data_IF_277099940429
#
_entry.id   IF_277099940429
#
_cell.length_a   1.000
_cell.length_b   1.000
_cell.length_c   1.000
_cell.angle_alpha   90.00
_cell.angle_beta   90.00
_cell.angle_gamma   90.00
#
_symmetry.space_group_name_H-M   'P 1'
#
loop_
_entity.id
_entity.type
_entity.pdbx_description
1 polymer ?
#
# COMPACT_ATOMS: atom_id res chain seq x y z
N UNK A 1 6.69 -3.75 13.59
CA UNK A 1 5.09 -2.78 13.01
C UNK A 1 4.88 -1.60 14.54
N UNK A 2 5.81 -1.19 15.12
CA UNK A 2 6.05 -0.39 16.66
C UNK A 2 5.62 1.10 16.12
N UNK A 3 5.89 1.46 14.82
CA UNK A 3 5.64 2.76 14.52
C UNK A 3 3.73 3.27 14.12
N UNK A 4 3.26 2.12 14.15
CA UNK A 4 2.02 2.28 14.51
C UNK A 4 1.22 2.92 15.49
N UNK A 5 2.27 2.75 17.03
CA UNK A 5 1.95 3.28 17.97
C UNK A 5 2.37 4.98 17.89
N UNK A 6 2.88 5.11 16.97
CA UNK A 6 3.43 6.61 16.78
C UNK A 6 1.92 7.56 15.60
N UNK A 7 1.22 6.52 15.36
CA UNK A 7 0.00 7.08 14.10
C UNK A 7 -0.86 7.59 15.40
N UNK A 8 -1.88 8.24 14.85
CA UNK A 8 -2.73 8.56 14.73
C UNK A 8 -4.24 7.79 14.75
N UNK A 9 -5.44 7.51 15.32
CA UNK A 9 -6.51 6.95 15.26
C UNK A 9 -6.83 6.67 13.65
N UNK A 10 -6.88 8.76 13.26
CA UNK A 10 -7.40 8.93 11.61
C UNK A 10 -6.35 8.27 11.15
N UNK A 11 -5.21 8.04 10.94
CA UNK A 11 -4.12 7.36 10.12
C UNK A 11 -4.20 6.06 9.92
N UNK A 12 -4.58 5.54 11.33
CA UNK A 12 -5.04 3.81 11.41
C UNK A 12 -6.20 3.56 10.50
N UNK A 13 -7.19 4.54 10.26
CA UNK A 13 -8.50 4.02 9.43
C UNK A 13 -8.75 3.17 8.47
N UNK A 14 -8.02 3.39 7.96
CA UNK A 14 -7.37 3.06 6.64
C UNK A 14 -6.98 1.35 6.64
N UNK A 15 -6.26 1.20 7.42
CA UNK A 15 -5.81 0.01 7.80
C UNK A 15 -6.86 -0.91 8.61
N UNK A 16 -7.15 0.02 9.44
CA UNK A 16 -8.29 -1.09 10.31
C UNK A 16 -9.36 -1.74 9.35
N UNK A 17 -9.66 -0.66 8.56
CA UNK A 17 -11.19 -0.77 7.68
C UNK A 17 -10.59 -2.30 6.62
N UNK A 18 -9.23 -1.95 6.04
CA UNK A 18 -8.83 -3.23 5.15
C UNK A 18 -8.51 -4.52 5.69
N UNK A 19 -8.45 -4.04 7.66
CA UNK A 19 -8.07 -5.57 7.91
C UNK A 19 -9.65 -6.38 7.90
N UNK A 20 -10.30 -5.38 8.62
CA UNK A 20 -11.82 -5.91 9.15
C UNK A 20 -12.94 -6.06 8.09
N UNK A 21 -12.73 -5.22 6.99
CA UNK A 21 -13.82 -5.59 6.14
C UNK A 21 -13.31 -6.16 4.31
N UNK A 22 -14.28 -6.52 3.63
CA UNK A 22 -13.76 -6.85 2.61
C UNK A 22 -13.98 -5.89 1.48
N UNK A 23 -13.31 -5.30 0.73
CA UNK A 23 -13.24 -4.43 -0.41
C UNK A 23 -14.46 -4.12 -1.26
N UNK A 24 -14.83 -5.43 -1.59
CA UNK A 24 -15.80 -6.01 -2.43
C UNK A 24 -17.29 -6.21 -2.49
N UNK A 25 -17.63 -6.26 -1.18
CA UNK A 25 -19.16 -6.11 -0.87
C UNK A 25 -19.17 -5.32 0.74
N UNK A 26 -17.86 -4.57 1.16
CA UNK A 26 -18.15 -3.65 2.63
C UNK A 26 -18.33 -4.63 3.55
N UNK A 27 -18.44 -6.25 3.75
CA UNK A 27 -18.99 -6.89 5.09
C UNK A 27 -17.63 -6.88 6.05
N UNK A 28 -18.00 -6.76 7.00
CA UNK A 28 -17.19 -7.62 8.21
C UNK A 28 -16.86 -8.72 7.90
N UNK A 29 -15.03 -8.98 7.45
CA UNK A 29 -14.54 -10.40 6.81
C UNK A 29 -15.00 -11.70 8.33
N UNK A 30 -15.66 -12.71 7.73
CA UNK A 30 -15.40 -13.80 9.22
C UNK A 30 -14.41 -14.03 9.52
N UNK A 31 -12.81 -13.85 8.93
CA UNK A 31 -12.02 -14.58 9.38
C UNK A 31 -11.15 -13.40 9.76
N UNK A 32 -11.46 -12.40 10.09
CA UNK A 32 -10.86 -11.40 11.71
C UNK A 32 -11.09 -11.52 12.54
N UNK A 33 -10.39 -11.13 13.52
CA UNK A 33 -10.43 -11.32 14.94
C UNK A 33 -10.87 -10.00 16.12
N UNK A 34 -10.15 -9.03 15.16
CA UNK A 34 -9.73 -7.45 15.79
C UNK A 34 -11.11 -6.86 16.26
N UNK A 35 -12.25 -7.37 15.12
CA UNK A 35 -13.55 -6.54 16.24
C UNK A 35 -14.28 -7.27 17.06
N UNK A 36 -13.60 -8.84 17.25
CA UNK A 36 -14.04 -9.21 18.32
C UNK A 36 -13.76 -9.12 19.56
N UNK A 37 -12.24 -8.72 19.55
CA UNK A 37 -11.40 -7.67 20.67
C UNK A 37 -12.23 -6.84 21.29
N UNK A 38 -11.91 -7.28 23.10
CA UNK A 38 -12.60 -6.26 24.18
C UNK A 38 -12.31 -4.69 24.23
N UNK A 39 -10.69 -4.70 23.62
CA UNK A 39 -10.05 -3.49 23.11
C UNK A 39 -10.86 -2.79 22.03
N UNK A 40 -11.29 -3.54 20.84
CA UNK A 40 -11.95 -2.89 19.78
C UNK A 40 -12.98 -2.12 19.93
N UNK A 41 -13.95 -3.27 21.00
CA UNK A 41 -15.26 -2.77 21.35
C UNK A 41 -15.47 -1.54 22.37
N UNK A 42 -14.11 -1.26 23.23
CA UNK A 42 -14.24 -0.50 24.09
C UNK A 42 -13.52 1.12 23.37
N UNK A 43 -12.97 0.97 22.69
CA UNK A 43 -12.24 1.84 21.89
C UNK A 43 -12.28 2.59 20.67
N UNK A 44 -13.27 1.61 19.92
CA UNK A 44 -13.47 1.87 18.72
C UNK A 44 -14.34 3.01 18.30
N UNK A 45 -14.05 4.53 18.30
CA UNK A 45 -12.79 4.42 16.76
C UNK A 45 -11.66 4.93 16.95
N UNK A 46 -11.55 5.17 18.36
CA UNK A 46 -10.00 5.68 18.60
C UNK A 46 -8.91 4.51 18.64
N UNK A 47 -8.53 4.50 17.28
CA UNK A 47 -7.66 2.83 16.78
C UNK A 47 -6.21 3.16 17.33
N UNK A 48 -5.86 4.07 17.99
CA UNK A 48 -4.35 3.90 18.62
C UNK A 48 -4.07 3.53 19.93
N UNK A 49 -5.94 3.48 20.90
CA UNK A 49 -5.92 2.63 21.77
C UNK A 49 -5.31 0.72 21.41
N UNK A 50 -5.72 0.13 20.48
CA UNK A 50 -5.62 -0.98 20.27
C UNK A 50 -4.75 -1.05 19.07
N UNK A 51 -3.59 -0.03 18.78
CA UNK A 51 -2.12 -0.38 17.94
C UNK A 51 -1.83 -1.89 17.63
N UNK A 52 -1.00 -1.88 19.01
CA UNK A 52 -0.95 -3.64 18.92
C UNK A 52 -1.53 -4.73 18.40
N UNK A 53 -2.80 -4.61 18.35
CA UNK A 53 -3.94 -5.74 17.82
C UNK A 53 -4.12 -5.34 16.38
N UNK A 54 -3.58 -4.50 16.24
CA UNK A 54 -4.01 -4.17 14.23
C UNK A 54 -2.61 -4.55 14.18
N UNK A 55 -1.58 -4.53 14.01
CA UNK A 55 -0.25 -5.44 14.16
C UNK A 55 -0.05 -6.52 13.92
N UNK A 56 -0.53 -7.26 15.14
CA UNK A 56 -1.05 -8.72 15.27
C UNK A 56 -1.61 -9.18 14.20
N UNK A 57 -3.29 -8.62 13.91
CA UNK A 57 -3.81 -9.03 12.87
C UNK A 57 -3.26 -9.14 11.41
N UNK A 58 -2.49 -7.93 11.16
CA UNK A 58 -2.08 -8.10 9.90
C UNK A 58 -0.57 -9.32 10.30
N UNK A 59 0.03 -9.48 10.90
CA UNK A 59 0.59 -10.60 11.16
C UNK A 59 -0.18 -12.16 10.98
N UNK A 60 -1.46 -12.10 11.22
CA UNK A 60 -2.19 -13.31 11.30
C UNK A 60 -2.30 -13.32 10.04
N UNK A 61 -3.05 -12.05 8.88
CA UNK A 61 -3.15 -12.77 7.85
C UNK A 61 -2.37 -12.93 6.77
N UNK A 62 -0.83 -12.43 7.53
CA UNK A 62 0.25 -13.07 6.16
C UNK A 62 0.60 -14.28 6.92
N UNK A 63 0.11 -15.12 7.94
CA UNK A 63 0.29 -16.53 7.69
C UNK A 63 -0.93 -17.42 7.13
N UNK A 64 -0.28 -18.09 6.14
CA UNK A 64 -1.49 -19.23 5.44
C UNK A 64 -2.26 -19.62 7.30
N UNK A 65 -3.30 -20.09 7.14
CA UNK A 65 -4.59 -20.22 8.26
C UNK A 65 -3.74 -21.44 8.40
N UNK A 66 -2.84 -22.25 7.84
CA UNK A 66 -2.40 -23.91 7.88
C UNK A 66 -2.02 -23.56 9.23
N UNK A 67 -0.37 -22.59 8.56
CA UNK A 67 0.70 -22.46 9.97
C UNK A 67 0.21 -21.68 10.52
N UNK A 68 -0.89 -20.65 11.05
CA UNK A 68 -1.08 -19.99 12.04
C UNK A 68 -1.64 -21.35 13.27
N UNK A 69 -2.45 -22.46 12.22
CA UNK A 69 -3.10 -23.10 13.64
C UNK A 69 -1.60 -24.58 14.02
N UNK A 70 -0.66 -24.39 13.36
CA UNK A 70 0.36 -24.75 13.59
C UNK A 70 1.33 -24.36 14.00
N UNK A 71 1.64 -23.20 14.74
CA UNK A 71 2.20 -22.23 15.46
C UNK A 71 1.24 -21.23 16.40
N UNK A 72 0.18 -22.28 17.05
CA UNK A 72 -0.85 -21.97 18.31
C UNK A 72 -1.14 -20.82 18.36
N UNK A 73 -1.69 -20.23 16.99
CA UNK A 73 -2.53 -19.08 16.93
C UNK A 73 -0.98 -17.39 16.49
N UNK A 74 0.26 -17.76 16.91
CA UNK A 74 1.08 -16.82 16.42
C UNK A 74 1.10 -16.56 15.18
N UNK A 75 1.16 -15.39 14.70
CA UNK A 75 1.79 -14.61 13.17
C UNK A 75 2.68 -14.93 12.71
N UNK A 76 2.83 -14.31 11.26
CA UNK A 76 4.22 -14.21 10.41
C UNK A 76 4.71 -13.05 11.35
N UNK A 77 6.16 -12.84 11.16
CA UNK A 77 6.74 -11.69 10.78
C UNK A 77 6.78 -10.90 10.22
N UNK A 78 5.90 -9.36 10.01
CA UNK A 78 5.84 -8.64 9.09
C UNK A 78 6.84 -8.56 7.94
N UNK A 79 8.10 -8.78 8.12
CA UNK A 79 8.99 -8.87 7.29
C UNK A 79 8.85 -10.02 6.33
N UNK A 80 7.79 -11.25 6.85
CA UNK A 80 7.55 -12.29 5.88
C UNK A 80 6.33 -12.20 5.19
N UNK A 81 5.49 -11.19 5.97
CA UNK A 81 4.26 -10.94 5.26
C UNK A 81 4.64 -9.83 4.07
N UNK A 82 5.57 -8.94 4.11
CA UNK A 82 6.01 -8.09 2.99
C UNK A 82 6.90 -9.03 1.64
N UNK A 83 7.79 -10.00 2.25
CA UNK A 83 8.46 -10.69 1.55
C UNK A 83 7.25 -11.46 0.20
N UNK A 84 6.00 -12.04 1.26
CA UNK A 84 5.46 -12.72 0.45
C UNK A 84 4.27 -11.85 -0.69
N UNK A 85 4.03 -10.52 -0.25
CA UNK A 85 3.70 -9.47 -1.05
C UNK A 85 4.60 -9.30 -2.19
N UNK A 86 5.44 -9.16 -1.78
CA UNK A 86 6.63 -8.97 -3.18
C UNK A 86 7.04 -9.92 -4.33
N UNK A 87 7.31 -11.38 -3.37
CA UNK A 87 7.18 -12.43 -4.30
C UNK A 87 6.00 -12.48 -5.10
N UNK A 88 4.60 -12.50 -4.77
CA UNK A 88 3.53 -12.04 -5.28
C UNK A 88 3.09 -11.28 -6.31
N UNK A 89 3.95 -10.22 -6.18
CA UNK A 89 3.46 -8.65 -7.08
C UNK A 89 5.01 -9.19 -8.03
N UNK A 90 6.06 -10.35 -7.68
CA UNK A 90 7.00 -10.11 -8.79
C UNK A 90 7.71 -8.66 -8.82
N UNK A 91 7.97 -8.53 -7.39
CA UNK A 91 8.78 -7.32 -7.07
C UNK A 91 10.36 -8.13 -7.08
N UNK A 92 11.42 -7.13 -7.65
CA UNK A 92 12.85 -7.17 -7.76
C UNK A 92 13.32 -6.67 -6.55
N UNK A 93 13.88 -7.43 -5.65
CA UNK A 93 14.72 -7.17 -4.46
C UNK A 93 14.93 -8.16 -3.50
N UNK A 94 16.16 -7.65 -2.46
CA UNK A 94 16.89 -8.63 -1.95
C UNK A 94 16.35 -8.72 -0.94
N UNK A 95 15.73 -10.02 -0.52
CA UNK A 95 15.23 -10.75 0.61
C UNK A 95 16.20 -10.56 1.93
N UNK A 96 17.44 -10.40 1.97
CA UNK A 96 18.15 -9.78 2.84
C UNK A 96 18.08 -8.48 3.19
N UNK A 97 17.56 -8.02 2.41
CA UNK A 97 17.66 -6.34 2.82
C UNK A 97 16.92 -5.78 4.32
N UNK A 98 17.03 -4.48 4.55
CA UNK A 98 15.84 -4.23 5.46
C UNK A 98 15.02 -3.96 5.46
N UNK A 99 13.66 -4.13 6.19
CA UNK A 99 12.58 -4.02 6.12
C UNK A 99 12.07 -2.50 5.01
N UNK A 100 12.47 -1.51 5.82
CA UNK A 100 12.24 -0.78 4.70
C UNK A 100 12.55 -0.10 3.07
N UNK A 101 13.92 -0.89 2.53
CA UNK A 101 14.48 -1.28 1.66
C UNK A 101 13.87 -2.45 0.67
N UNK A 102 12.97 -3.12 0.86
CA UNK A 102 12.02 -3.79 1.12
C UNK A 102 10.84 -3.60 0.37
N UNK A 103 10.07 -2.37 1.56
CA UNK A 103 8.81 -1.61 1.02
C UNK A 103 9.56 -0.31 0.28
N UNK A 104 10.66 0.05 -0.04
CA UNK A 104 10.58 1.19 -1.11
C UNK A 104 10.90 0.17 -2.37
N UNK A 105 11.09 -1.27 -2.76
CA UNK A 105 11.47 -1.42 -3.81
C UNK A 105 9.41 -2.06 -4.51
N UNK A 106 8.94 -2.08 -3.06
CA UNK A 106 7.46 -2.60 -3.94
C UNK A 106 6.78 -1.27 -4.06
N UNK A 107 7.27 0.08 -3.78
CA UNK A 107 6.42 0.55 -3.84
C UNK A 107 6.98 1.85 -5.25
N UNK A 108 8.30 1.50 -5.39
CA UNK A 108 8.96 1.47 -6.89
C UNK A 108 8.80 0.26 -8.07
N UNK A 109 8.05 -0.84 -7.53
CA UNK A 109 7.23 -1.97 -8.64
C UNK A 109 5.88 -1.08 -9.20
N UNK A 110 5.23 -1.14 -7.86
CA UNK A 110 3.78 -0.04 -8.21
C UNK A 110 4.44 1.33 -9.36
N UNK A 111 5.15 1.83 -8.55
CA UNK A 111 5.14 3.52 -9.48
C UNK A 111 5.42 3.13 -10.56
N UNK A 112 6.13 1.93 -11.10
CA UNK A 112 7.16 1.60 -12.27
C UNK A 112 5.97 1.11 -13.55
N UNK A 113 5.38 -0.47 -13.23
CA UNK A 113 4.11 -0.35 -13.46
C UNK A 113 2.69 0.56 -13.69
N UNK A 114 2.57 1.27 -13.10
CA UNK A 114 2.09 2.66 -13.83
C UNK A 114 2.03 3.67 -14.65
N UNK A 115 3.49 3.61 -14.08
CA UNK A 115 4.28 4.79 -15.28
C UNK A 115 4.02 4.25 -16.65
N UNK A 116 4.56 2.54 -17.02
CA UNK A 116 4.84 2.44 -17.90
C UNK A 116 3.35 1.95 -18.96
N UNK A 117 1.94 2.48 -18.18
CA UNK A 117 1.17 1.91 -18.46
C UNK A 117 0.29 3.71 -19.10
N UNK A 118 0.99 4.61 -18.39
CA UNK A 118 0.59 5.94 -19.20
C UNK A 118 0.62 6.35 -20.59
N UNK A 119 -0.69 6.97 -20.60
CA UNK A 119 -0.18 7.83 -22.25
C UNK A 119 0.49 8.73 -22.28
N UNK A 120 1.42 9.81 -23.29
CA UNK A 120 2.17 10.20 -23.46
C UNK A 120 1.58 12.02 -23.19
N UNK A 121 0.42 11.98 -23.02
CA UNK A 121 -0.27 13.28 -22.10
C UNK A 121 -0.56 12.93 -20.71
N UNK A 122 -0.94 11.62 -20.41
CA UNK A 122 -0.36 11.44 -18.98
C UNK A 122 1.50 11.34 -17.99
N UNK A 123 1.62 11.60 -19.09
CA UNK A 123 3.38 11.31 -19.00
C UNK A 123 4.06 12.81 -18.77
N UNK A 124 2.80 13.82 -19.78
CA UNK A 124 3.23 15.14 -19.68
C UNK A 124 2.91 15.97 -18.44
N UNK A 125 1.70 15.64 -18.25
CA UNK A 125 1.34 16.29 -16.98
C UNK A 125 2.01 15.75 -16.03
N UNK A 126 1.86 14.35 -15.80
CA UNK A 126 3.68 13.85 -14.23
C UNK A 126 4.58 14.90 -14.78
N UNK A 127 5.25 15.15 -15.43
CA UNK A 127 6.48 15.63 -15.39
C UNK A 127 5.68 17.29 -15.09
N UNK A 128 5.20 17.93 -15.62
CA UNK A 128 4.78 18.65 -15.22
C UNK A 128 4.69 19.14 -13.72
N UNK A 129 4.17 18.30 -12.92
CA UNK A 129 4.08 18.33 -11.66
C UNK A 129 5.31 17.76 -10.74
N UNK A 130 5.92 17.33 -11.61
CA UNK A 130 7.47 17.33 -11.35
C UNK A 130 8.81 18.28 -11.53
N UNK A 131 7.99 19.24 -11.98
CA UNK A 131 8.82 20.47 -12.28
C UNK A 131 9.33 20.32 -13.32
N UNK A 132 9.39 19.78 -13.95
CA UNK A 132 10.01 19.45 -15.39
C UNK A 132 9.42 19.70 -16.23
N UNK A 133 9.88 20.94 -16.86
CA UNK A 133 8.95 21.74 -18.19
C UNK A 133 9.36 21.45 -19.83
N UNK A 134 10.63 20.65 -19.60
CA UNK A 134 10.91 20.10 -20.71
C UNK A 134 10.10 18.55 -21.21
N UNK A 135 9.45 18.61 -21.93
CA UNK A 135 8.92 17.11 -22.01
C UNK A 135 9.49 16.79 -23.49
N UNK A 136 10.49 16.97 -24.17
CA UNK A 136 10.96 16.54 -25.62
C UNK A 136 11.27 15.13 -24.98
N UNK A 137 10.91 14.31 -25.83
CA UNK A 137 11.53 13.01 -25.58
C UNK A 137 11.58 12.22 -24.13
N UNK A 138 10.43 12.61 -23.89
CA UNK A 138 10.08 11.58 -22.82
C UNK A 138 9.35 10.49 -22.63
N UNK A 139 10.00 9.32 -22.26
CA UNK A 139 9.47 8.14 -22.13
C UNK A 139 9.05 7.83 -20.66
N UNK A 140 8.96 6.33 -20.39
CA UNK A 140 8.42 5.90 -19.10
C UNK A 140 9.11 5.67 -18.34
N UNK A 141 10.63 5.55 -18.98
CA UNK A 141 11.74 5.20 -18.65
C UNK A 141 12.47 6.31 -17.69
N UNK A 142 12.47 7.19 -18.42
CA UNK A 142 13.19 8.71 -18.34
C UNK A 142 12.09 8.96 -16.83
N UNK A 143 11.08 8.94 -16.96
CA UNK A 143 9.84 9.43 -15.25
C UNK A 143 10.22 8.16 -14.11
N UNK A 144 10.47 6.95 -14.88
CA UNK A 144 11.14 6.06 -13.71
C UNK A 144 12.45 6.84 -13.27
N UNK A 145 13.18 7.05 -14.00
CA UNK A 145 14.31 7.71 -13.24
C UNK A 145 14.35 8.81 -12.68
N UNK A 146 13.43 9.94 -13.08
CA UNK A 146 13.36 11.00 -12.37
C UNK A 146 12.68 10.32 -10.97
N UNK A 147 11.63 9.74 -11.01
CA UNK A 147 11.19 9.65 -9.56
C UNK A 147 12.21 8.67 -8.77
N UNK A 148 13.14 7.63 -9.23
CA UNK A 148 14.01 7.22 -8.78
C UNK A 148 14.98 8.45 -7.42
N UNK A 149 15.35 9.30 -8.62
CA UNK A 149 16.12 10.50 -8.23
C UNK A 149 15.63 11.08 -7.20
N UNK A 150 14.30 11.45 -7.19
CA UNK A 150 13.36 11.76 -6.00
C UNK A 150 13.15 11.01 -4.74
N UNK A 151 13.13 10.07 -4.97
CA UNK A 151 13.05 9.10 -3.66
C UNK A 151 14.80 8.73 -3.00
N UNK A 152 15.70 9.01 -3.46
CA UNK A 152 17.12 9.06 -3.35
C UNK A 152 17.69 9.87 -2.81
N UNK A 153 16.94 11.35 -2.75
CA UNK A 153 17.35 13.19 -2.59
C UNK A 153 16.61 12.83 -1.36
N UNK A 154 14.82 12.14 -1.27
CA UNK A 154 14.16 11.93 0.30
C UNK A 154 13.81 13.48 0.06
N UNK A 155 13.14 13.24 1.57
CA UNK A 155 12.89 14.86 2.16
C UNK A 155 11.45 14.99 1.60
N UNK A 156 10.54 16.32 1.86
CA UNK A 156 9.06 16.23 1.62
C UNK A 156 8.61 16.00 0.31
N UNK A 157 9.40 16.21 -0.99
CA UNK A 157 8.97 15.70 -2.33
C UNK A 157 8.73 14.09 -2.35
N UNK A 158 9.91 13.05 -1.91
CA UNK A 158 9.54 11.84 -1.42
C UNK A 158 8.26 11.26 -0.99
N UNK A 159 7.89 12.33 -0.20
CA UNK A 159 6.72 12.29 1.32
C UNK A 159 5.52 12.12 0.52
N UNK A 160 5.45 13.18 0.00
CA UNK A 160 4.43 13.78 -0.74
C UNK A 160 4.38 12.75 -2.18
N UNK A 161 5.41 12.27 -2.81
CA UNK A 161 4.81 11.38 -3.87
C UNK A 161 4.81 10.18 -3.42
N UNK A 162 4.86 9.42 -2.27
CA UNK A 162 4.62 8.34 -1.18
C UNK A 162 3.39 8.06 -1.06
N UNK A 163 2.75 9.28 -0.85
CA UNK A 163 1.72 9.81 0.27
C UNK A 163 0.57 9.46 -0.98
N UNK A 164 1.06 10.03 -2.19
CA UNK A 164 -0.04 10.27 -3.05
C UNK A 164 -0.10 8.75 -3.77
N UNK A 165 0.72 8.01 -4.19
CA UNK A 165 0.97 6.54 -4.78
C UNK A 165 0.26 5.82 -3.62
N UNK A 166 0.50 5.81 -2.32
CA UNK A 166 -0.34 5.27 -1.36
C UNK A 166 -1.96 5.08 -1.39
N UNK A 167 -2.22 6.33 -1.58
CA UNK A 167 -3.71 7.02 -1.69
C UNK A 167 -4.08 6.40 -2.80
N UNK A 168 -3.41 6.58 -4.03
CA UNK A 168 -3.70 6.10 -5.22
C UNK A 168 -4.40 4.64 -5.25
N UNK A 169 -3.62 3.75 -4.54
CA UNK A 169 -3.15 2.58 -4.30
C UNK A 169 -4.64 2.20 -3.34
N UNK A 170 -4.92 2.52 -2.46
CA UNK A 170 -6.07 1.99 -1.24
C UNK A 170 -7.34 2.60 -1.73
N UNK A 171 -7.09 4.10 -2.64
CA UNK A 171 -8.77 4.14 -3.51
C UNK A 171 -8.89 2.65 -4.59
N UNK A 172 -7.95 2.13 -5.15
CA UNK A 172 -8.07 1.50 -5.86
C UNK A 172 -9.02 0.06 -5.34
N UNK A 173 -7.71 0.05 -4.39
CA UNK A 173 -8.10 -1.33 -3.45
C UNK A 173 -8.98 -1.31 -2.82
N UNK A 174 -9.73 -0.41 -1.67
CA UNK A 174 -10.99 -0.28 -0.71
C UNK A 174 -11.47 0.67 -0.86
N UNK A 175 -11.55 1.44 -2.09
CA UNK A 175 -12.69 2.40 -2.33
C UNK A 175 -12.09 3.47 -1.47
N UNK A 176 -11.18 3.84 -0.56
CA UNK A 176 -10.89 5.00 0.61
C UNK A 176 -9.46 5.27 0.11
N UNK A 177 -9.12 6.56 0.17
CA UNK A 177 -7.83 7.40 0.55
C UNK A 177 -7.20 7.28 1.87
N UNK A 178 -6.26 7.46 2.46
CA UNK A 178 -5.53 8.37 3.40
C UNK A 178 -6.58 9.56 3.79
N UNK A 179 -6.64 9.45 5.30
CA UNK A 179 -7.01 10.87 5.53
C UNK A 179 -6.25 12.26 5.47
N UNK A 180 -5.41 12.26 4.94
CA UNK A 180 -4.03 13.18 4.46
C UNK A 180 -5.06 14.80 3.73
N UNK A 181 -4.68 16.02 4.28
CA UNK A 181 -4.94 17.16 3.69
C UNK A 181 -4.03 16.76 2.13
N UNK A 182 -3.95 17.08 1.18
CA UNK A 182 -3.64 17.41 -0.05
C UNK A 182 -3.43 18.61 -0.46
N UNK A 183 -2.09 18.93 -1.14
CA UNK A 183 -1.95 20.38 -1.96
C UNK A 183 -2.61 20.15 -3.11
N UNK A 184 -2.98 21.03 -3.85
CA UNK A 184 -3.27 21.24 -5.12
C UNK A 184 -2.38 20.30 -6.15
N UNK A 185 -1.03 20.83 -6.57
CA UNK A 185 -0.27 19.72 -6.99
C UNK A 185 -0.19 18.67 -6.64
N UNK A 186 -0.33 17.73 -4.99
CA UNK A 186 -0.87 16.12 -4.81
C UNK A 186 -1.95 15.89 -5.43
N UNK A 187 -2.93 16.64 -5.40
CA UNK A 187 -4.36 16.28 -5.86
C UNK A 187 -4.41 16.27 -7.26
N UNK A 188 -3.87 16.64 -8.38
CA UNK A 188 -3.37 16.48 -9.85
C UNK A 188 -2.27 15.47 -9.73
N UNK A 189 -1.47 14.94 -9.15
CA UNK A 189 -0.64 13.93 -8.78
C UNK A 189 -1.74 12.61 -8.64
N UNK A 190 -2.37 12.14 -8.09
CA UNK A 190 -3.23 11.87 -7.56
C UNK A 190 -4.49 11.27 -8.78
N UNK A 191 -4.90 12.52 -9.42
CA UNK A 191 -5.90 11.93 -10.61
C UNK A 191 -4.71 11.57 -11.66
N UNK A 192 -3.60 11.81 -12.16
CA UNK A 192 -2.82 11.03 -12.91
C UNK A 192 -2.55 10.13 -12.82
N UNK A 193 -2.34 9.79 -11.78
CA UNK A 193 -1.86 8.35 -11.15
C UNK A 193 -2.87 7.26 -10.98
N UNK A 194 -4.14 7.67 -10.55
CA UNK A 194 -5.46 7.10 -10.24
C UNK A 194 -5.74 6.15 -11.37
N UNK A 195 -5.64 5.81 -12.37
CA UNK A 195 -6.26 4.99 -13.39
C UNK A 195 -4.79 4.41 -13.76
N UNK A 196 -3.63 4.48 -14.51
CA UNK A 196 -2.74 3.94 -14.14
C UNK A 196 -2.02 3.08 -13.30
N UNK A 197 -2.24 3.47 -12.33
CA UNK A 197 -2.20 2.99 -10.90
C UNK A 197 -3.61 1.29 -10.71
N UNK A 198 -4.30 2.01 -10.99
CA UNK A 198 -5.64 1.10 -11.09
C UNK A 198 -5.21 -0.29 -11.92
N UNK A 199 -4.93 -0.02 -13.30
CA UNK A 199 -4.63 -1.03 -14.15
C UNK A 199 -3.58 -1.74 -14.01
N UNK A 200 -2.27 -1.03 -13.00
CA UNK A 200 -1.25 -1.57 -12.86
C UNK A 200 -1.66 -2.78 -11.45
N UNK A 201 -2.35 -2.35 -10.63
CA UNK A 201 -2.85 -3.36 -9.54
C UNK A 201 -3.99 -4.23 -9.90
N UNK A 202 -4.79 -3.96 -10.95
CA UNK A 202 -5.96 -5.49 -11.60
C UNK A 202 -5.21 -6.13 -12.36
N UNK A 203 -4.53 -6.04 -13.48
CA UNK A 203 -3.21 -6.98 -13.79
C UNK A 203 -2.99 -7.67 -12.11
N UNK A 204 -2.19 -7.28 -11.88
CA UNK A 204 -1.71 -8.46 -10.76
C UNK A 204 -2.83 -8.54 -9.76
N UNK A 205 -3.82 -8.09 -9.69
CA UNK A 205 -5.11 -8.44 -8.87
C UNK A 205 -5.79 -9.71 -9.49
N UNK A 206 -5.94 -10.27 -10.81
CA UNK A 206 -6.63 -11.00 -11.50
C UNK A 206 -5.72 -11.87 -11.14
N UNK A 207 -4.63 -12.07 -10.76
CA UNK A 207 -3.56 -13.66 -10.75
C UNK A 207 -3.81 -13.52 -9.04
N UNK A 208 -4.56 -12.84 -8.25
CA UNK A 208 -4.15 -12.76 -6.51
C UNK A 208 -5.73 -13.65 -6.60
N UNK A 209 -6.86 -13.15 -7.18
CA UNK A 209 -8.63 -13.72 -6.99
C UNK A 209 -8.26 -15.27 -7.13
N UNK A 210 -7.37 -15.70 -7.74
CA UNK A 210 -7.27 -17.38 -8.15
C UNK A 210 -5.92 -17.52 -6.51
N UNK A 211 -5.64 -17.20 -5.96
CA UNK A 211 -4.26 -17.77 -4.91
C UNK A 211 -4.89 -17.10 -3.66
N UNK A 212 -5.64 -16.99 -3.29
CA UNK A 212 -6.26 -17.09 -1.85
C UNK A 212 -7.05 -15.30 -0.91
N UNK A 213 -7.65 -15.88 -0.15
CA UNK A 213 -8.14 -14.80 0.22
C UNK A 213 -7.67 -13.60 0.88
N UNK A 214 -6.09 -14.17 1.40
CA UNK A 214 -5.00 -13.68 2.40
C UNK A 214 -4.65 -12.73 1.66
N UNK A 215 -4.09 -12.86 0.53
CA UNK A 215 -3.72 -11.65 -0.34
C UNK A 215 -4.49 -10.52 -0.59
N UNK A 216 -5.75 -10.46 -0.36
CA UNK A 216 -6.79 -9.35 -0.30
C UNK A 216 -6.60 -8.39 1.04
N UNK A 217 -6.26 -8.94 1.88
CA UNK A 217 -5.89 -8.03 2.97
C UNK A 217 -4.41 -7.81 2.99
N UNK A 218 -3.27 -8.75 3.09
CA UNK A 218 -2.12 -8.13 2.98
C UNK A 218 -1.30 -7.21 1.76
N UNK A 219 -1.81 -7.10 0.83
CA UNK A 219 -1.62 -6.14 -0.13
C UNK A 219 -1.64 -5.02 -0.04
N UNK A 220 -3.06 -4.44 0.64
CA UNK A 220 -3.59 -3.41 1.04
C UNK A 220 -3.06 -3.00 2.23
N UNK A 221 -2.71 -4.17 2.85
CA UNK A 221 -1.83 -3.72 4.33
C UNK A 221 -0.64 -3.13 4.69
N UNK A 222 0.23 -4.07 3.81
CA UNK A 222 1.42 -3.86 3.31
C UNK A 222 1.85 -2.77 2.94
#
# INVERSE_FOLDING_TARGET
LNFLGEMTSKDLDGLVYCLTHDPKDGKVRLTEELTESPLYKLHHPDHHQYWQLIGAEIQCFGANTFVTMLRGGQGVEYKEVLIDVCDKLKVNYNKKAETEQIEHSLLMKILTDAIEKMSPEELKKLAAITGRNNTSGLTPQAMVGVFQAMFRAGGFRSYQLTVVVVNAVLKHLIGRGLPFTMTGPMLQALKVFSGPIGWAITGAWTAIDISGAAYRVTIPAV
#
